data_IF_114640031531
#
_entry.id   IF_114640031531
#
_cell.length_a   1.000
_cell.length_b   1.000
_cell.length_c   1.000
_cell.angle_alpha   90.00
_cell.angle_beta   90.00
_cell.angle_gamma   90.00
#
_symmetry.space_group_name_H-M   'P 1'
#
loop_
_entity.id
_entity.type
_entity.pdbx_description
1 polymer ?
#
# COMPACT_ATOMS: atom_id res chain seq x y z
N UNK A 1 21.03 -15.60 2.87
CA UNK A 1 19.45 -15.11 3.90
C UNK A 1 18.12 -15.43 2.54
N UNK A 2 17.44 -16.21 2.52
CA UNK A 2 16.41 -16.91 1.25
C UNK A 2 15.01 -15.88 2.00
N UNK A 3 14.00 -15.72 1.50
CA UNK A 3 12.54 -15.24 1.85
C UNK A 3 11.97 -15.58 1.08
N UNK A 4 10.63 -15.87 1.99
CA UNK A 4 9.57 -16.54 0.59
C UNK A 4 8.33 -15.82 1.09
N UNK A 5 7.87 -15.40 -0.01
CA UNK A 5 6.44 -14.33 0.06
C UNK A 5 5.36 -15.32 0.92
N UNK A 6 4.56 -14.26 1.65
CA UNK A 6 3.43 -15.28 2.16
C UNK A 6 1.87 -14.67 2.28
N UNK A 7 0.99 -14.83 2.04
CA UNK A 7 -0.05 -14.05 2.05
C UNK A 7 -0.10 -14.20 4.19
N UNK A 8 0.20 -12.68 4.53
CA UNK A 8 -0.05 -12.80 5.90
C UNK A 8 -1.88 -12.50 6.62
N UNK A 9 -2.33 -11.92 5.89
CA UNK A 9 -3.71 -11.30 6.31
C UNK A 9 -4.78 -10.76 4.81
N UNK A 10 -5.90 -11.18 4.91
CA UNK A 10 -7.01 -11.03 4.19
C UNK A 10 -8.26 -10.23 5.27
N UNK A 11 -8.67 -9.21 4.23
CA UNK A 11 -9.95 -8.69 5.16
C UNK A 11 -10.98 -8.89 3.50
N UNK A 12 -11.95 -9.49 3.69
CA UNK A 12 -12.67 -9.69 2.69
C UNK A 12 -13.94 -8.88 2.70
N UNK A 13 -14.66 -8.46 1.93
CA UNK A 13 -15.71 -8.03 1.63
C UNK A 13 -15.90 -6.10 1.94
N UNK A 14 -14.92 -5.77 2.34
CA UNK A 14 -15.06 -4.35 3.08
C UNK A 14 -15.79 -3.56 1.96
N UNK A 15 -16.56 -2.81 2.42
CA UNK A 15 -17.05 -1.40 1.39
C UNK A 15 -16.28 -0.26 1.93
N UNK A 16 -15.91 0.08 0.20
CA UNK A 16 -15.73 1.35 0.47
C UNK A 16 -16.78 2.96 0.95
N UNK A 17 -16.66 3.54 2.29
CA UNK A 17 -17.31 4.72 1.93
C UNK A 17 -17.66 5.81 1.49
N UNK A 18 -16.19 5.93 1.36
CA UNK A 18 -16.23 7.58 0.64
C UNK A 18 -14.69 7.52 -0.33
N UNK A 19 -14.75 8.15 -1.39
CA UNK A 19 -13.20 8.68 -2.15
C UNK A 19 -13.13 10.34 -1.61
N UNK A 20 -11.84 10.19 -1.78
CA UNK A 20 -11.24 11.26 -0.91
C UNK A 20 -10.11 11.72 -2.41
N UNK A 21 -10.66 13.19 -2.88
CA UNK A 21 -9.94 13.76 -3.91
C UNK A 21 -8.96 14.90 -3.67
N UNK A 22 -9.27 15.46 -2.00
CA UNK A 22 -8.82 16.67 -1.15
C UNK A 22 -7.32 16.30 -1.71
N UNK A 23 -6.58 18.13 -1.62
CA UNK A 23 -5.35 18.25 -2.08
C UNK A 23 -4.33 18.40 -0.69
N UNK A 24 -4.80 18.22 0.05
CA UNK A 24 -4.08 18.54 1.59
C UNK A 24 -3.80 17.12 2.38
N UNK A 25 -2.76 16.84 2.96
CA UNK A 25 -2.44 15.42 3.87
C UNK A 25 -1.74 14.21 2.84
N UNK A 26 -2.38 13.20 3.40
CA UNK A 26 -1.56 11.90 2.67
C UNK A 26 -2.75 11.97 1.04
N UNK A 27 -2.25 12.03 0.13
CA UNK A 27 -2.41 12.16 -1.21
C UNK A 27 -2.76 10.80 -1.51
N UNK A 28 -2.40 9.16 -1.43
CA UNK A 28 -2.41 8.06 -1.77
C UNK A 28 -2.55 7.41 -0.77
N UNK A 29 -2.88 6.17 -1.14
CA UNK A 29 -3.49 5.05 0.16
C UNK A 29 -5.04 4.62 -0.04
N UNK A 30 -4.97 3.54 1.06
CA UNK A 30 -6.60 3.19 1.58
C UNK A 30 -6.60 3.17 3.29
N UNK A 31 -7.52 4.45 3.37
CA UNK A 31 -7.65 4.76 5.01
C UNK A 31 -8.72 3.93 5.73
N UNK A 32 -8.14 2.83 6.69
CA UNK A 32 -8.56 2.15 7.05
C UNK A 32 -8.86 2.18 8.42
N UNK A 33 -9.97 2.13 9.59
CA UNK A 33 -10.71 2.15 10.45
C UNK A 33 -9.51 1.41 11.61
N UNK A 34 -8.77 2.00 12.06
CA UNK A 34 -8.03 1.63 13.23
C UNK A 34 -8.20 0.50 14.23
N UNK A 35 -9.03 0.25 14.18
CA UNK A 35 -10.00 -1.03 15.29
C UNK A 35 -10.02 -2.22 14.21
N UNK A 36 -10.18 -1.92 12.70
CA UNK A 36 -10.53 -2.86 11.71
C UNK A 36 -8.90 -3.30 11.51
N UNK A 37 -7.98 -2.32 11.19
CA UNK A 37 -6.45 -2.59 11.04
C UNK A 37 -5.81 -3.72 12.48
N UNK A 38 -6.18 -3.33 13.29
CA UNK A 38 -5.79 -4.34 14.83
C UNK A 38 -6.15 -5.71 14.62
N UNK A 39 -7.80 -5.50 14.26
CA UNK A 39 -8.51 -6.95 14.36
C UNK A 39 -7.94 -7.90 12.96
N UNK A 40 -7.30 -7.11 12.22
CA UNK A 40 -6.71 -8.01 10.71
C UNK A 40 -5.11 -8.11 11.07
N UNK A 41 -4.70 -7.87 12.22
CA UNK A 41 -3.41 -7.48 12.45
C UNK A 41 -2.21 -7.08 11.04
N UNK A 42 -2.75 -5.64 10.55
CA UNK A 42 -2.18 -5.01 9.78
C UNK A 42 -1.74 -3.64 10.53
N UNK A 43 -0.34 -3.00 9.89
CA UNK A 43 0.27 -2.28 10.66
C UNK A 43 0.27 -0.80 9.83
N UNK A 44 -0.16 -0.17 10.29
CA UNK A 44 -0.25 1.58 9.55
C UNK A 44 1.29 1.48 8.41
N UNK A 45 0.83 2.14 7.64
CA UNK A 45 1.80 2.21 6.16
C UNK A 45 1.99 0.69 5.58
N UNK A 46 1.15 -0.21 5.98
CA UNK A 46 1.62 -1.88 5.41
C UNK A 46 1.24 -1.45 4.05
N UNK A 47 2.29 -2.10 2.93
CA UNK A 47 1.70 -2.36 1.79
C UNK A 47 0.30 -3.67 1.54
N UNK A 48 -0.59 -3.18 0.84
CA UNK A 48 -1.82 -3.59 0.98
C UNK A 48 -1.99 -3.91 -0.66
N UNK A 49 -2.60 -5.14 -1.20
CA UNK A 49 -3.45 -5.39 -2.07
C UNK A 49 -4.55 -5.48 -2.22
N UNK A 50 -5.45 -4.13 -2.90
CA UNK A 50 -6.49 -3.76 -2.99
C UNK A 50 -7.25 -4.61 -4.22
N UNK A 51 -8.16 -5.57 -4.03
CA UNK A 51 -8.83 -6.32 -5.05
C UNK A 51 -10.32 -6.14 -4.90
N UNK A 52 -11.03 -5.83 -6.28
CA UNK A 52 -12.44 -5.31 -6.08
C UNK A 52 -13.35 -6.49 -6.45
N UNK A 53 -14.07 -7.07 -6.28
CA UNK A 53 -15.30 -8.32 -6.16
C UNK A 53 -15.90 -8.12 -7.82
N UNK A 54 -16.23 -6.77 -8.14
CA UNK A 54 -16.43 -6.45 -9.38
C UNK A 54 -15.37 -6.31 -10.56
N UNK A 55 -14.31 -6.19 -10.52
CA UNK A 55 -12.76 -5.95 -11.20
C UNK A 55 -12.63 -7.06 -12.32
N UNK A 56 -12.76 -6.89 -13.52
CA UNK A 56 -12.54 -8.05 -14.66
C UNK A 56 -11.35 -8.58 -15.44
N UNK A 57 -10.35 -7.88 -14.62
CA UNK A 57 -8.87 -8.23 -15.26
C UNK A 57 -7.67 -7.65 -14.32
N UNK A 58 -6.38 -7.09 -14.83
CA UNK A 58 -5.33 -6.79 -14.02
C UNK A 58 -5.59 -5.32 -12.93
N UNK A 59 -6.80 -4.95 -13.50
CA UNK A 59 -7.78 -3.89 -12.56
C UNK A 59 -7.80 -4.03 -11.02
N UNK A 60 -8.26 -5.33 -11.16
CA UNK A 60 -8.68 -5.98 -10.01
C UNK A 60 -7.47 -6.49 -9.06
N UNK A 61 -6.02 -6.00 -9.16
CA UNK A 61 -5.20 -6.56 -7.97
C UNK A 61 -4.26 -5.19 -7.92
N UNK A 62 -4.29 -4.27 -7.62
CA UNK A 62 -3.74 -3.03 -7.04
C UNK A 62 -2.95 -2.78 -5.59
N UNK A 63 -1.89 -2.66 -5.60
CA UNK A 63 -1.00 -2.13 -4.65
C UNK A 63 -1.32 -0.91 -4.31
N UNK A 64 -1.12 -1.11 -2.84
CA UNK A 64 -1.51 0.81 -2.21
C UNK A 64 -0.78 0.21 -0.87
N UNK A 65 -0.99 1.35 0.40
CA UNK A 65 -0.91 0.72 1.42
C UNK A 65 -1.76 1.66 2.36
N UNK A 66 -2.18 1.00 3.80
CA UNK A 66 -3.12 0.94 4.64
C UNK A 66 -2.34 2.56 5.17
N UNK A 67 -3.43 3.21 5.61
CA UNK A 67 -3.49 4.53 6.48
C UNK A 67 -4.19 4.17 7.61
N UNK A 68 -3.66 4.94 8.75
CA UNK A 68 -4.65 4.30 9.86
C UNK A 68 -5.77 5.73 9.77
N UNK A 69 -7.04 5.32 10.14
CA UNK A 69 -8.18 6.11 9.92
C UNK A 69 -8.53 6.30 11.80
N UNK A 70 -9.43 7.52 12.01
CA UNK A 70 -9.75 7.68 12.98
C UNK A 70 -11.41 7.29 12.88
N UNK A 71 -11.91 7.27 11.77
CA UNK A 71 -13.47 6.79 11.76
C UNK A 71 -13.67 5.64 11.81
N UNK A 72 -15.21 5.10 11.40
CA UNK A 72 -15.05 3.45 11.53
C UNK A 72 -15.62 3.85 9.66
N UNK A 73 -14.92 4.68 8.43
CA UNK A 73 -15.22 4.77 7.17
C UNK A 73 -13.99 3.92 6.72
N UNK A 74 -14.33 3.61 5.51
CA UNK A 74 -12.84 3.19 4.58
C UNK A 74 -13.09 4.22 3.53
N UNK A 75 -11.67 4.70 3.84
CA UNK A 75 -11.87 5.74 2.59
C UNK A 75 -10.95 5.75 1.37
N UNK A 76 -11.22 5.74 0.13
CA UNK A 76 -9.75 5.64 -1.14
C UNK A 76 -9.29 6.58 -1.18
N UNK A 77 -8.18 6.78 -1.48
CA UNK A 77 -6.92 7.96 -1.69
C UNK A 77 -6.54 8.06 -3.00
N UNK A 78 -5.83 9.11 -4.07
CA UNK A 78 -5.13 8.75 -4.96
C UNK A 78 -5.35 8.29 -5.88
N UNK A 79 -4.38 7.09 -6.54
CA UNK A 79 -4.75 6.50 -7.64
C UNK A 79 -5.79 5.35 -7.72
N UNK A 80 -6.17 5.38 -6.58
CA UNK A 80 -7.06 4.20 -6.06
C UNK A 80 -8.92 4.41 -6.72
N UNK A 81 -8.78 5.92 -6.27
CA UNK A 81 -9.94 6.74 -6.75
C UNK A 81 -10.67 6.54 -8.14
N UNK A 82 -9.47 5.68 -9.10
CA UNK A 82 -9.86 5.62 -10.36
C UNK A 82 -10.84 4.52 -10.98
N UNK A 83 -10.52 3.76 -9.87
CA UNK A 83 -11.42 1.86 -9.81
C UNK A 83 -12.04 1.77 -9.04
N UNK A 84 -12.47 2.70 -7.63
CA UNK A 84 -13.29 2.31 -6.79
C UNK A 84 -13.73 3.81 -6.42
N UNK A 85 -15.09 3.30 -6.12
CA UNK A 85 -16.32 4.51 -5.97
C UNK A 85 -16.86 4.21 -4.18
N UNK A 86 -17.75 4.99 -4.08
CA UNK A 86 -18.20 4.50 -2.83
C UNK A 86 -19.59 3.61 -2.89
N UNK A 87 -19.22 2.09 -2.09
CA UNK A 87 -20.17 1.59 -2.24
C UNK A 87 -19.94 0.32 -2.86
N UNK A 88 -18.31 0.56 -3.35
CA UNK A 88 -17.51 -0.66 -4.13
C UNK A 88 -17.33 -1.85 -2.61
N UNK A 89 -17.35 -2.75 -3.18
CA UNK A 89 -16.99 -4.06 -1.92
C UNK A 89 -15.39 -4.28 -2.85
N UNK A 90 -14.41 -4.52 -1.38
CA UNK A 90 -13.11 -4.67 -2.26
C UNK A 90 -12.67 -5.80 -1.28
N UNK A 91 -11.58 -6.79 -1.56
CA UNK A 91 -10.70 -7.40 -0.45
C UNK A 91 -9.38 -6.85 0.10
N UNK A 92 -8.91 -6.83 0.83
CA UNK A 92 -7.75 -6.51 1.33
C UNK A 92 -6.35 -7.62 1.28
N UNK A 93 -5.16 -7.74 1.41
CA UNK A 93 -4.45 -8.80 1.57
C UNK A 93 -3.23 -7.74 1.57
N UNK A 94 -2.35 -8.54 3.14
CA UNK A 94 -0.72 -7.96 2.94
C UNK A 94 -0.23 -9.46 2.82
N UNK A 95 0.93 -9.07 2.62
CA UNK A 95 2.00 -10.08 2.10
C UNK A 95 3.45 -9.73 3.32
N UNK A 96 3.99 -10.82 3.80
CA UNK A 96 4.96 -10.86 4.48
C UNK A 96 5.75 -11.52 3.67
N UNK A 97 6.94 -12.00 4.58
CA UNK A 97 8.38 -12.41 4.61
C UNK A 97 8.72 -13.55 5.58
N UNK A 98 8.94 -14.58 4.99
CA UNK A 98 9.50 -15.53 6.12
C UNK A 98 10.51 -15.76 5.55
N UNK A 99 11.52 -15.75 6.54
CA UNK A 99 13.00 -16.81 6.83
C UNK A 99 12.78 -18.00 7.02
N UNK A 100 13.65 -18.65 6.31
CA UNK A 100 13.64 -20.56 6.18
C UNK A 100 12.92 -21.27 7.97
N UNK A 101 13.76 -20.49 9.05
CA UNK A 101 12.65 -21.07 10.06
C UNK A 101 11.24 -20.70 10.50
N UNK A 102 10.88 -19.63 9.42
CA UNK A 102 9.42 -19.48 9.35
C UNK A 102 8.44 -20.08 8.12
N UNK A 103 9.08 -20.23 7.29
CA UNK A 103 8.71 -21.31 6.31
C UNK A 103 8.75 -22.56 6.95
N UNK A 104 9.37 -23.05 7.74
CA UNK A 104 9.60 -24.50 9.17
C UNK A 104 8.07 -24.21 9.58
N UNK A 105 8.64 -23.41 9.90
CA UNK A 105 6.75 -23.24 10.84
C UNK A 105 5.54 -23.06 10.48
N UNK A 106 5.46 -22.58 9.26
CA UNK A 106 3.91 -22.25 8.61
C UNK A 106 4.10 -23.69 7.76
N UNK A 107 4.68 -24.54 7.23
CA UNK A 107 4.79 -25.70 6.61
C UNK A 107 4.30 -26.88 7.75
N UNK A 108 4.60 -26.87 8.89
CA UNK A 108 4.00 -27.60 9.96
C UNK A 108 2.58 -27.32 11.22
N UNK A 109 2.32 -26.15 10.15
CA UNK A 109 0.59 -25.77 10.76
C UNK A 109 0.97 -24.81 12.01
N UNK A 110 2.35 -24.28 12.30
CA UNK A 110 2.17 -23.60 13.78
C UNK A 110 2.13 -21.71 13.66
N UNK A 111 2.32 -21.23 12.30
CA UNK A 111 2.39 -20.03 11.77
C UNK A 111 0.66 -19.87 10.86
N UNK A 112 -0.30 -19.05 11.58
CA UNK A 112 -1.48 -19.11 10.80
C UNK A 112 -1.34 -17.62 9.91
N UNK A 113 -2.35 -17.69 9.34
CA UNK A 113 -2.33 -16.42 8.33
C UNK A 113 -3.79 -15.69 9.18
N UNK A 114 -4.06 -14.64 9.38
CA UNK A 114 -5.28 -14.05 9.42
C UNK A 114 -6.86 -13.75 8.15
N UNK A 115 -7.74 -14.54 8.59
CA UNK A 115 -8.72 -14.28 7.23
C UNK A 115 -9.81 -13.21 8.08
N UNK A 116 -10.17 -12.45 7.35
CA UNK A 116 -11.02 -11.64 8.23
C UNK A 116 -12.72 -11.20 7.33
N UNK A 117 -13.39 -12.28 7.34
CA UNK A 117 -14.70 -11.78 6.46
C UNK A 117 -16.00 -11.38 6.79
N UNK A 118 -16.47 -10.17 6.08
CA UNK A 118 -17.76 -10.00 6.00
C UNK A 118 -18.93 -10.27 5.61
N UNK A 119 -20.09 -10.64 5.61
CA UNK A 119 -21.00 -11.12 4.60
C UNK A 119 -21.69 -10.31 3.57
N UNK A 120 -21.54 -10.08 2.55
CA UNK A 120 -21.76 -9.65 1.37
C UNK A 120 -22.52 -8.69 1.01
N UNK A 121 -24.10 -9.39 1.27
CA UNK A 121 -25.30 -8.88 1.44
C UNK A 121 -25.36 -7.87 2.64
N UNK A 122 -25.25 -8.33 4.09
CA UNK A 122 -25.20 -7.96 5.14
C UNK A 122 -24.35 -6.92 5.18
N UNK A 123 -23.24 -6.54 4.91
CA UNK A 123 -22.04 -5.47 5.07
C UNK A 123 -22.70 -4.25 4.79
N UNK A 124 -23.16 -3.47 5.30
CA UNK A 124 -23.40 -1.95 4.72
C UNK A 124 -22.27 -0.64 4.97
N UNK A 125 -21.96 -0.95 5.85
CA UNK A 125 -20.94 -0.17 7.38
C UNK A 125 -19.69 -0.81 7.48
N UNK A 126 -19.53 -1.62 7.66
CA UNK A 126 -18.10 -2.38 8.00
C UNK A 126 -17.87 -2.55 9.58
N UNK A 127 -19.00 -2.63 10.30
CA UNK A 127 -19.54 -2.37 12.03
C UNK A 127 -18.37 -3.87 12.12
N UNK A 128 -17.62 -3.80 13.10
CA UNK A 128 -16.82 -4.70 13.84
C UNK A 128 -17.43 -6.21 14.14
N UNK A 129 -18.54 -5.70 14.93
CA UNK A 129 -19.35 -6.83 15.59
C UNK A 129 -20.07 -7.59 14.20
N UNK A 130 -20.29 -7.26 13.13
CA UNK A 130 -20.36 -8.25 11.67
C UNK A 130 -19.14 -9.25 11.45
N UNK A 131 -17.88 -8.66 11.34
CA UNK A 131 -16.56 -9.25 11.00
C UNK A 131 -16.52 -11.01 11.80
N UNK A 132 -16.07 -11.95 10.64
CA UNK A 132 -15.47 -13.14 11.16
C UNK A 132 -14.55 -13.08 11.44
N UNK A 133 -13.68 -13.37 12.28
CA UNK A 133 -11.96 -13.36 12.68
C UNK A 133 -11.39 -15.06 12.34
N UNK A 134 -10.59 -15.57 11.73
CA UNK A 134 -10.05 -16.93 11.29
C UNK A 134 -8.54 -16.39 11.53
N UNK A 135 -8.13 -18.26 12.36
CA UNK A 135 -6.84 -18.59 12.15
C UNK A 135 -6.85 -19.81 11.18
N UNK A 136 -5.57 -19.42 9.75
CA UNK A 136 -5.79 -20.22 8.98
C UNK A 136 -4.50 -20.72 9.01
N UNK A 137 -4.03 -21.53 9.47
CA UNK A 137 -3.17 -22.92 8.99
C UNK A 137 -3.28 -23.42 8.07
N UNK A 138 -2.37 -24.26 7.72
CA UNK A 138 -1.55 -25.19 6.71
C UNK A 138 -2.91 -26.00 6.36
N UNK A 139 -3.00 -26.83 7.72
CA UNK A 139 -3.77 -27.96 7.57
C UNK A 139 -5.40 -27.79 8.26
N UNK A 140 -5.67 -26.57 8.59
CA UNK A 140 -6.84 -25.96 9.57
C UNK A 140 -7.28 -24.84 9.55
N UNK A 141 -8.56 -24.24 9.52
CA UNK A 141 -9.37 -23.00 10.15
C UNK A 141 -10.22 -22.94 11.58
N UNK A 142 -9.58 -22.14 11.95
CA UNK A 142 -10.91 -22.04 13.55
C UNK A 142 -11.40 -20.80 13.43
N UNK A 143 -12.20 -20.10 13.59
CA UNK A 143 -12.95 -18.89 13.76
C UNK A 143 -12.46 -18.86 15.70
N UNK A 144 -12.29 -17.23 15.54
CA UNK A 144 -12.01 -16.65 16.89
C UNK A 144 -12.45 -15.24 16.99
N UNK A 145 -12.67 -15.09 18.35
CA UNK A 145 -13.38 -13.33 18.46
C UNK A 145 -12.51 -12.47 18.05
N UNK A 146 -11.07 -12.92 18.53
CA UNK A 146 -9.60 -11.76 18.40
C UNK A 146 -8.60 -12.63 18.53
N UNK A 147 -7.41 -12.22 17.57
CA UNK A 147 -5.99 -12.93 17.35
C UNK A 147 -5.54 -12.99 19.37
N UNK A 148 -5.05 -14.53 18.87
CA UNK A 148 -4.53 -14.58 20.34
C UNK A 148 -3.31 -13.46 20.76
N UNK A 149 -2.63 -13.39 21.63
CA UNK A 149 -1.25 -12.36 21.81
C UNK A 149 -0.23 -13.16 21.77
N UNK A 150 -0.76 -14.46 21.86
CA UNK A 150 0.94 -15.58 21.39
C UNK A 150 1.00 -15.29 20.34
N UNK A 151 0.02 -15.58 19.79
CA UNK A 151 0.16 -15.50 18.20
C UNK A 151 0.43 -14.52 17.28
N UNK A 152 -0.22 -13.19 17.66
CA UNK A 152 1.00 -12.11 17.18
C UNK A 152 1.92 -11.95 17.64
N UNK A 153 2.61 -12.08 18.59
CA UNK A 153 3.82 -12.67 18.80
C UNK A 153 4.75 -12.95 17.85
N UNK A 154 3.96 -14.14 17.84
CA UNK A 154 4.81 -15.33 16.59
C UNK A 154 4.57 -14.82 15.49
N UNK A 155 3.56 -14.28 15.56
CA UNK A 155 3.61 -13.65 14.02
C UNK A 155 5.01 -12.56 13.56
N UNK A 156 4.77 -11.58 14.27
CA UNK A 156 5.67 -10.73 14.20
C UNK A 156 7.00 -10.97 14.34
N UNK A 157 7.28 -12.09 15.28
CA UNK A 157 8.84 -12.84 15.55
C UNK A 157 9.06 -13.73 14.19
N UNK A 158 8.31 -14.26 13.25
CA UNK A 158 8.33 -15.41 12.83
C UNK A 158 8.40 -14.50 11.24
N UNK A 159 7.99 -13.26 11.01
CA UNK A 159 7.76 -12.56 9.58
C UNK A 159 7.79 -11.37 9.62
N UNK A 160 8.93 -10.43 8.36
CA UNK A 160 9.03 -9.48 7.67
C UNK A 160 7.95 -9.31 6.99
N UNK A 161 7.51 -7.52 7.49
CA UNK A 161 6.16 -6.92 6.76
C UNK A 161 6.95 -5.72 5.44
N UNK A 162 6.19 -5.78 4.16
CA UNK A 162 6.54 -4.23 3.82
C UNK A 162 6.13 -3.47 4.09
N UNK A 163 6.67 -1.94 4.70
CA UNK A 163 5.55 -1.06 5.10
C UNK A 163 6.41 -0.29 4.61
N UNK A 164 6.04 1.04 4.27
CA UNK A 164 6.42 2.52 3.59
C UNK A 164 7.25 3.40 4.34
N UNK A 165 7.85 3.90 3.14
CA UNK A 165 9.25 4.57 3.95
C UNK A 165 9.71 5.69 3.68
N UNK A 166 9.10 6.21 2.41
CA UNK A 166 8.92 7.00 1.62
C UNK A 166 7.92 7.58 0.74
N UNK A 167 6.95 8.38 1.15
CA UNK A 167 6.24 8.69 -0.01
C UNK A 167 6.59 10.08 -0.95
N UNK A 168 6.79 10.46 -1.94
CA UNK A 168 6.65 11.55 -2.56
C UNK A 168 4.97 11.87 -3.47
N UNK A 169 4.25 13.17 -3.32
CA UNK A 169 2.97 13.35 -3.65
C UNK A 169 3.07 14.29 -4.40
N UNK A 170 2.14 14.20 -6.03
CA UNK A 170 1.98 15.14 -6.33
C UNK A 170 3.17 15.94 -7.55
N UNK A 171 3.57 15.38 -8.39
CA UNK A 171 4.90 14.75 -9.31
C UNK A 171 3.57 15.25 -10.22
N UNK A 172 4.13 16.24 -11.18
CA UNK A 172 3.69 15.97 -12.62
C UNK A 172 5.21 15.49 -13.54
N UNK A 173 4.45 14.96 -13.94
CA UNK A 173 5.63 14.33 -15.66
C UNK A 173 5.77 15.66 -16.10
N UNK A 174 7.51 16.04 -16.32
CA UNK A 174 7.69 17.32 -17.60
C UNK A 174 8.22 16.91 -18.66
N UNK A 175 8.71 15.59 -18.82
CA UNK A 175 9.44 15.14 -19.73
C UNK A 175 9.07 13.71 -19.85
N UNK A 176 9.36 12.95 -21.29
CA UNK A 176 9.61 11.63 -21.08
C UNK A 176 10.24 11.13 -22.88
N UNK A 177 10.86 10.02 -22.31
CA UNK A 177 11.84 9.20 -23.13
C UNK A 177 11.89 7.86 -23.28
N UNK A 178 11.15 7.72 -24.53
CA UNK A 178 10.17 6.21 -24.56
C UNK A 178 11.20 5.15 -25.15
N UNK A 179 11.68 6.03 -26.00
CA UNK A 179 13.16 4.86 -26.43
C UNK A 179 13.87 4.43 -25.44
N UNK A 180 13.79 3.76 -24.79
CA UNK A 180 14.39 3.57 -23.68
C UNK A 180 14.18 1.82 -23.37
N UNK A 181 14.69 0.87 -23.26
CA UNK A 181 14.59 -0.70 -23.01
C UNK A 181 13.76 -1.21 -21.66
N UNK A 182 14.38 -0.49 -20.68
CA UNK A 182 14.00 -0.36 -19.48
C UNK A 182 13.07 1.01 -19.00
N UNK A 183 11.92 0.79 -18.46
CA UNK A 183 11.21 2.12 -17.72
C UNK A 183 11.70 2.74 -16.47
N UNK A 184 12.21 3.81 -16.16
CA UNK A 184 12.59 4.38 -14.78
C UNK A 184 11.64 5.44 -14.62
N UNK A 185 11.78 5.68 -13.11
CA UNK A 185 10.81 6.90 -12.63
C UNK A 185 12.64 8.15 -12.30
N UNK A 186 12.42 9.30 -13.21
CA UNK A 186 13.46 10.32 -13.08
C UNK A 186 13.01 11.21 -11.83
N UNK A 187 13.67 11.72 -11.06
CA UNK A 187 12.98 12.65 -10.22
C UNK A 187 14.15 13.53 -9.64
N UNK A 188 13.20 14.92 -9.21
CA UNK A 188 14.29 16.39 -9.00
C UNK A 188 15.19 15.27 -8.14
N UNK A 189 16.79 15.44 -7.42
CA UNK A 189 17.66 14.84 -6.68
C UNK A 189 17.19 15.70 -5.66
N UNK A 190 16.67 17.15 -5.18
CA UNK A 190 15.85 17.57 -4.07
C UNK A 190 15.36 17.21 -3.62
N UNK A 191 14.12 16.92 -4.48
CA UNK A 191 12.82 16.40 -3.63
C UNK A 191 13.24 14.66 -3.29
N UNK A 192 13.77 14.41 -4.04
CA UNK A 192 14.44 12.82 -3.64
C UNK A 192 15.26 12.89 -2.45
N UNK A 193 15.95 13.88 -1.79
CA UNK A 193 16.62 14.08 -0.84
C UNK A 193 16.14 14.23 0.84
N UNK A 194 14.82 15.19 -0.11
CA UNK A 194 14.19 16.09 0.75
C UNK A 194 12.97 14.54 1.88
N UNK A 195 12.70 13.57 0.81
CA UNK A 195 12.41 12.45 0.97
C UNK A 195 12.81 11.08 1.41
N UNK A 196 13.93 11.56 1.50
CA UNK A 196 15.12 10.55 2.05
C UNK A 196 15.10 9.12 1.10
N UNK A 197 14.61 9.40 0.02
CA UNK A 197 14.65 8.46 -1.50
C UNK A 197 16.68 8.49 -1.98
N UNK A 198 17.05 7.12 -1.38
CA UNK A 198 18.39 7.07 -2.48
C UNK A 198 18.19 7.17 -3.95
N UNK A 199 19.19 7.48 -4.80
CA UNK A 199 18.98 7.17 -6.25
C UNK A 199 19.18 5.37 -6.08
N UNK A 200 18.62 4.94 -7.45
CA UNK A 200 18.37 3.68 -7.87
C UNK A 200 17.60 2.37 -6.96
N UNK A 201 16.88 3.37 -6.09
CA UNK A 201 15.76 2.72 -5.33
C UNK A 201 14.87 1.73 -5.84
N UNK A 202 14.41 0.67 -5.37
CA UNK A 202 13.18 -0.11 -6.21
C UNK A 202 11.74 1.35 -5.56
N UNK A 203 11.48 1.62 -6.52
CA UNK A 203 9.90 2.15 -6.21
C UNK A 203 8.55 1.89 -7.05
N UNK A 204 7.52 2.73 -6.19
CA UNK A 204 6.18 2.21 -6.81
C UNK A 204 5.71 3.27 -7.52
N UNK A 205 5.48 3.95 -8.76
CA UNK A 205 4.92 4.61 -9.13
C UNK A 205 3.27 4.62 -9.59
N UNK A 206 2.70 5.40 -8.57
CA UNK A 206 1.20 5.27 -8.41
C UNK A 206 1.04 6.60 -9.43
N UNK A 207 -0.34 6.64 -10.52
CA UNK A 207 -1.05 6.96 -11.59
C UNK A 207 -2.03 8.02 -10.95
N UNK A 208 -1.72 9.04 -10.68
CA UNK A 208 -2.95 9.53 -9.92
C UNK A 208 -4.48 10.09 -10.91
N UNK A 209 -4.02 10.03 -11.96
CA UNK A 209 -4.91 10.52 -12.99
C UNK A 209 -5.92 9.82 -14.31
N UNK A 210 -4.38 8.61 -14.22
CA UNK A 210 -5.07 7.11 -14.78
C UNK A 210 -5.38 5.83 -14.01
N UNK A 211 -4.82 6.13 -12.66
CA UNK A 211 -4.86 4.99 -11.80
C UNK A 211 -3.63 4.29 -12.17
N UNK A 212 -3.58 3.14 -10.95
CA UNK A 212 -2.97 1.96 -11.62
C UNK A 212 -1.54 2.47 -11.15
N UNK A 213 -0.28 1.08 -11.12
CA UNK A 213 0.68 1.69 -10.64
C UNK A 213 1.76 1.15 -11.16
N UNK A 214 3.21 1.33 -11.22
CA UNK A 214 4.63 0.18 -12.21
C UNK A 214 5.45 0.46 -11.00
N UNK A 215 5.80 -0.94 -10.74
CA UNK A 215 7.15 -0.89 -10.19
C UNK A 215 8.69 -0.74 -11.04
N UNK A 216 9.43 0.19 -10.47
CA UNK A 216 10.23 0.55 -11.12
C UNK A 216 11.60 1.17 -9.98
N UNK A 217 12.39 1.62 -10.56
CA UNK A 217 13.42 2.32 -9.62
C UNK A 217 13.44 4.16 -10.05
N UNK A 218 14.28 4.53 -8.89
CA UNK A 218 14.20 6.13 -8.93
C UNK A 218 15.94 6.28 -9.34
N UNK A 219 15.80 7.08 -10.53
CA UNK A 219 16.61 8.14 -11.23
C UNK A 219 16.69 9.03 -10.62
N UNK A 220 18.24 10.73 -9.99
CA UNK A 220 17.99 11.64 -9.65
C UNK A 220 18.40 12.20 -10.97
N UNK A 221 17.62 13.74 -11.30
CA UNK A 221 17.66 14.29 -12.18
C UNK A 221 17.83 15.67 -11.81
N UNK A 222 18.37 16.94 -11.98
CA UNK A 222 17.82 18.37 -12.03
C UNK A 222 16.79 18.74 -11.70
N UNK A 223 16.54 19.72 -10.71
CA UNK A 223 15.63 20.40 -9.87
C UNK A 223 14.54 20.57 -11.12
N UNK A 224 13.20 20.33 -10.66
CA UNK A 224 11.99 20.50 -11.77
C UNK A 224 12.11 19.53 -12.90
N UNK A 225 12.80 18.13 -13.21
CA UNK A 225 12.66 17.71 -14.07
C UNK A 225 12.10 16.58 -13.27
N UNK A 226 10.79 16.00 -13.80
CA UNK A 226 10.14 14.84 -13.07
C UNK A 226 10.13 13.94 -15.16
N UNK A 227 11.01 12.81 -15.13
CA UNK A 227 10.91 11.87 -16.24
C UNK A 227 10.34 10.65 -15.98
N UNK A 228 9.68 10.55 -17.24
CA UNK A 228 9.49 8.98 -17.44
C UNK A 228 10.09 8.09 -18.83
N UNK A 229 10.61 7.13 -18.44
CA UNK A 229 11.01 6.59 -19.77
C UNK A 229 10.39 5.21 -19.57
N UNK A 230 11.08 4.80 -21.16
CA UNK A 230 10.44 3.13 -21.95
C UNK A 230 9.12 3.07 -21.27
N UNK A 231 8.65 2.09 -20.78
CA UNK A 231 7.09 1.41 -20.81
C UNK A 231 6.73 2.64 -20.11
N UNK A 232 7.29 3.27 -18.62
CA UNK A 232 6.99 3.81 -17.76
C UNK A 232 6.54 5.72 -18.92
N UNK A 233 6.57 6.10 -19.98
CA UNK A 233 6.15 6.84 -20.40
C UNK A 233 4.61 6.72 -21.07
N UNK A 234 4.33 5.68 -21.36
CA UNK A 234 2.81 5.31 -21.71
C UNK A 234 1.91 5.10 -20.58
N UNK A 235 3.19 4.49 -19.60
CA UNK A 235 1.93 4.69 -18.42
C UNK A 235 1.59 6.02 -17.87
N UNK A 236 2.75 6.89 -17.87
CA UNK A 236 2.76 8.33 -16.99
C UNK A 236 3.37 9.08 -18.33
N UNK A 237 2.60 9.44 -18.88
CA UNK A 237 3.06 10.46 -20.10
C UNK A 237 2.98 11.80 -19.35
N UNK A 238 3.90 13.07 -20.56
CA UNK A 238 3.99 13.84 -20.09
C UNK A 238 2.61 14.92 -19.12
N UNK A 239 2.42 15.54 -18.36
CA UNK A 239 1.44 16.33 -18.00
C UNK A 239 0.64 15.55 -16.68
N UNK A 240 0.88 14.12 -16.50
CA UNK A 240 0.37 12.92 -15.73
C UNK A 240 0.83 13.54 -14.17
N UNK A 241 0.03 13.65 -13.54
CA UNK A 241 0.50 13.04 -11.90
C UNK A 241 0.33 11.96 -11.48
N UNK A 242 1.51 12.12 -10.45
CA UNK A 242 2.02 10.85 -10.30
C UNK A 242 2.36 11.03 -8.46
N UNK A 243 3.10 10.11 -7.93
CA UNK A 243 3.18 9.61 -6.43
C UNK A 243 4.01 8.60 -6.66
N UNK A 244 5.10 8.98 -5.88
CA UNK A 244 6.24 7.67 -5.99
C UNK A 244 6.69 6.97 -4.14
N UNK A 245 6.33 5.47 -4.25
CA UNK A 245 6.31 5.38 -2.89
C UNK A 245 7.50 4.33 -2.50
N UNK A 246 8.32 4.59 -2.06
CA UNK A 246 9.24 3.67 -1.64
C UNK A 246 9.14 2.30 -0.33
N UNK A 247 9.52 1.03 -0.20
CA UNK A 247 8.96 0.89 1.17
C UNK A 247 10.67 -0.28 1.64
N UNK A 248 10.14 -0.64 2.82
CA UNK A 248 10.94 -1.37 3.67
C UNK A 248 10.41 -2.45 4.12
N UNK A 249 11.39 -4.25 4.29
CA UNK A 249 11.37 -4.95 4.90
C UNK A 249 11.54 -5.43 6.31
N UNK A 250 10.37 -4.32 7.14
CA UNK A 250 10.60 -4.80 8.78
C UNK A 250 9.38 -5.78 9.39
N UNK A 251 9.96 -6.01 10.59
CA UNK A 251 9.52 -6.53 11.61
C UNK A 251 8.71 -5.85 12.47
N UNK A 252 8.97 -4.67 12.68
CA UNK A 252 8.48 -3.55 13.60
C UNK A 252 7.85 -2.18 12.49
N UNK A 253 6.91 -1.47 13.24
CA UNK A 253 6.56 -0.50 12.85
C UNK A 253 7.69 0.71 12.62
N UNK A 254 7.24 1.74 11.51
CA UNK A 254 8.22 2.82 12.02
C UNK A 254 7.44 4.15 10.88
N UNK A 255 7.41 5.42 11.21
CA UNK A 255 6.72 6.24 10.69
C UNK A 255 8.11 6.48 8.85
N UNK A 256 6.92 6.39 8.79
CA UNK A 256 7.70 7.14 6.69
C UNK A 256 7.57 8.36 6.61
N UNK A 257 8.39 8.69 5.79
CA UNK A 257 9.06 9.96 5.39
C UNK A 257 8.16 10.24 4.44
N UNK A 258 6.98 11.61 4.35
CA UNK A 258 5.53 12.03 3.29
C UNK A 258 6.55 13.59 3.10
N UNK A 259 6.34 13.71 1.61
CA UNK A 259 6.28 15.01 1.31
C UNK A 259 5.59 15.17 0.43
N UNK A 260 4.95 16.39 0.00
CA UNK A 260 3.91 16.78 -0.80
C UNK A 260 4.91 17.77 -1.44
N UNK A 261 4.33 17.36 -2.70
CA UNK A 261 5.33 18.64 -3.94
C UNK A 261 3.82 19.50 -4.38
N UNK A 262 4.30 20.59 -4.62
CA UNK A 262 3.39 21.59 -5.54
C UNK A 262 4.72 22.25 -6.98
N UNK A 263 4.03 21.89 -7.96
CA UNK A 263 4.64 22.48 -9.25
C UNK A 263 6.42 21.92 -9.55
N UNK A 264 6.64 20.61 -8.81
CA UNK A 264 7.68 19.92 -9.08
C UNK A 264 8.75 20.56 -8.53
N UNK A 265 9.08 21.38 -7.10
CA UNK A 265 9.91 22.23 -6.79
C UNK A 265 10.12 22.15 -5.59
N UNK A 266 11.25 22.11 -4.77
CA UNK A 266 11.60 21.78 -3.45
C UNK A 266 11.34 23.30 -2.43
N UNK A 267 11.46 24.20 -2.99
CA UNK A 267 10.73 25.39 -2.15
C UNK A 267 8.98 24.83 -1.61
N UNK A 268 8.27 24.30 -2.27
CA UNK A 268 6.89 24.06 -2.29
C UNK A 268 6.89 22.42 -1.51
N UNK A 269 7.69 22.68 -0.71
CA UNK A 269 7.43 20.85 -0.03
C UNK A 269 7.20 21.23 1.33
N UNK A 270 5.80 20.47 1.43
CA UNK A 270 5.11 20.14 2.85
C UNK A 270 5.95 18.42 3.43
N UNK A 271 6.17 18.61 4.03
CA UNK A 271 6.60 17.22 5.17
C UNK A 271 4.99 16.87 5.64
N UNK A 272 4.44 15.92 5.44
CA UNK A 272 3.00 15.56 6.31
C UNK A 272 3.91 14.39 7.19
N UNK A 273 3.59 14.91 8.72
CA UNK A 273 3.65 14.44 9.89
C UNK A 273 2.68 13.04 9.64
N UNK A 274 3.47 12.14 9.70
CA UNK A 274 2.62 10.77 9.65
C UNK A 274 2.32 10.44 11.14
N UNK A 275 1.47 10.20 11.78
CA UNK A 275 0.61 10.19 12.77
C UNK A 275 0.47 8.35 12.76
N UNK A 276 0.86 7.89 14.26
CA UNK A 276 0.74 6.74 14.51
C UNK A 276 -0.58 6.30 14.96
#
# INVERSE_FOLDING_TARGET
MIFESFKRTAIHNIRVSSVRQNTEGILEGLVIPRPLMKLADILPFEQIVVTNSKGKNWDNRIYSFAIPGDTEHVEVCGSLCQFLEPGSLICIITRGFLDENAVQAYSNGELPMVDIGFLPEANLSNHLEDAKVFLEYFNQKNEVDQIPKNILEQRNYCSSRVILSSLICGLEVTATHPDCLQGSAELPEDIMFAAKLNRYRGVFVYNADKGGMAETYAVPMPPGIVMTTGAMAAFAPVGTKTNVAAYSLSKSQFLPTIVNVKNNSSENLEVVNASL
#
